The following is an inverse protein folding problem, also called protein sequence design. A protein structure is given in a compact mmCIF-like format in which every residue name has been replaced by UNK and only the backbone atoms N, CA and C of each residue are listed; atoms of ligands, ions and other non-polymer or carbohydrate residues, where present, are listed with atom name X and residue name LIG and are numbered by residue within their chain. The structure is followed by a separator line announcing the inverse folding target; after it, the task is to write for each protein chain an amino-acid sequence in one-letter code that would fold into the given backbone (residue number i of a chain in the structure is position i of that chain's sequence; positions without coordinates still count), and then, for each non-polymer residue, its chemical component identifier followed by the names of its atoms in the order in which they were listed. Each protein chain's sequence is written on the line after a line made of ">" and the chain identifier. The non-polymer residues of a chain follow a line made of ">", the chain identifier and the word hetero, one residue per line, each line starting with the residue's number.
data_IF_762299583084
#
_entry.id   IF_762299583084
#
_cell.length_a   1.000
_cell.length_b   1.000
_cell.length_c   1.000
_cell.angle_alpha   90.00
_cell.angle_beta   90.00
_cell.angle_gamma   90.00
#
_symmetry.space_group_name_H-M   'P 1'
#
loop_
_entity.id
_entity.type
_entity.pdbx_description
1 polymer ?
#
# COMPACT_ATOMS: atom_id res chain seq x y z
N UNK A 1 19.20 -27.29 33.90
CA UNK A 1 17.86 -26.55 33.96
C UNK A 1 18.43 -25.33 33.10
N UNK A 2 17.99 -25.39 32.07
CA UNK A 2 18.21 -23.90 30.88
C UNK A 2 17.69 -23.10 31.45
N UNK A 3 18.26 -21.74 31.67
CA UNK A 3 17.68 -20.34 32.17
C UNK A 3 17.35 -19.55 30.66
N UNK A 4 15.92 -19.24 31.10
CA UNK A 4 15.49 -18.26 29.56
C UNK A 4 16.28 -17.48 29.60
N UNK A 5 17.35 -16.35 28.67
CA UNK A 5 17.70 -15.82 29.32
C UNK A 5 17.44 -14.55 27.49
N UNK A 6 16.89 -13.51 28.33
CA UNK A 6 16.27 -12.02 27.01
C UNK A 6 17.42 -11.51 27.02
N UNK A 7 17.21 -11.30 25.41
CA UNK A 7 18.14 -10.28 24.65
C UNK A 7 17.50 -9.22 23.48
N UNK A 8 17.92 -8.32 23.55
CA UNK A 8 17.10 -7.29 22.72
C UNK A 8 18.23 -7.17 21.81
N UNK A 9 17.42 -7.49 20.00
CA UNK A 9 17.83 -7.43 19.04
C UNK A 9 17.09 -6.09 17.86
N UNK A 10 18.09 -5.20 17.87
CA UNK A 10 17.77 -4.13 17.12
C UNK A 10 17.57 -4.48 15.30
N UNK A 11 16.11 -4.09 14.88
CA UNK A 11 16.21 -4.32 13.31
C UNK A 11 15.77 -3.13 12.87
N UNK A 12 16.56 -2.29 11.98
CA UNK A 12 16.51 -0.98 11.73
C UNK A 12 16.25 -0.91 9.74
N UNK A 13 14.60 -1.34 9.83
CA UNK A 13 13.57 -1.34 8.79
C UNK A 13 13.98 -0.36 8.11
N UNK A 14 14.63 -1.29 6.81
CA UNK A 14 15.25 -0.08 5.05
C UNK A 14 13.95 -0.02 4.76
N UNK A 15 13.68 1.38 3.63
CA UNK A 15 13.03 1.65 3.03
C UNK A 15 12.90 0.81 1.84
N UNK A 16 11.68 0.43 0.97
CA UNK A 16 11.17 -0.46 -0.01
C UNK A 16 11.15 -2.15 0.54
N UNK A 17 11.90 -2.35 1.70
CA UNK A 17 11.59 -3.81 2.02
C UNK A 17 10.00 -4.11 2.03
N UNK A 18 10.23 -5.84 1.21
CA UNK A 18 9.01 -5.99 0.62
C UNK A 18 8.59 -7.30 1.86
N UNK A 19 7.32 -8.00 1.83
CA UNK A 19 7.15 -9.34 2.37
C UNK A 19 8.52 -10.26 1.88
N UNK A 20 8.89 -11.54 3.48
CA UNK A 20 8.93 -12.22 2.94
C UNK A 20 10.99 -11.82 3.03
N UNK A 21 11.24 -10.27 2.82
CA UNK A 21 13.04 -10.18 3.58
C UNK A 21 13.02 -10.78 5.21
N UNK A 22 14.21 -11.37 4.66
CA UNK A 22 15.00 -11.66 5.81
C UNK A 22 15.96 -11.12 6.42
N UNK A 23 15.92 -11.00 7.55
CA UNK A 23 17.57 -10.97 8.81
C UNK A 23 17.66 -11.78 9.50
N UNK A 24 18.99 -12.42 9.24
CA UNK A 24 19.60 -13.67 9.96
C UNK A 24 20.07 -12.82 11.31
N UNK A 25 20.11 -13.00 12.49
CA UNK A 25 20.77 -13.04 13.48
C UNK A 25 21.70 -14.48 14.09
N UNK A 26 22.78 -14.56 13.59
CA UNK A 26 23.66 -15.71 13.70
C UNK A 26 23.55 -16.20 15.01
N UNK A 27 23.79 -17.59 15.56
CA UNK A 27 23.98 -18.16 16.56
C UNK A 27 23.28 -17.23 17.92
N UNK A 28 21.91 -17.29 17.40
CA UNK A 28 20.63 -16.32 18.18
C UNK A 28 19.97 -16.87 18.93
N UNK A 29 20.10 -18.27 18.20
CA UNK A 29 18.50 -19.33 18.14
C UNK A 29 19.24 -20.21 20.19
N UNK A 30 18.06 -21.40 20.19
CA UNK A 30 18.34 -22.37 20.90
C UNK A 30 19.87 -22.69 21.41
N UNK A 31 20.46 -22.50 22.80
CA UNK A 31 21.68 -23.15 22.91
C UNK A 31 21.70 -24.29 23.59
N UNK A 32 22.88 -25.02 23.37
CA UNK A 32 22.70 -26.53 23.90
C UNK A 32 24.24 -26.62 24.10
N UNK A 33 24.69 -27.60 25.24
CA UNK A 33 26.60 -27.50 25.99
C UNK A 33 26.89 -28.14 24.83
N UNK A 34 27.87 -27.63 24.29
CA UNK A 34 29.02 -27.89 23.35
C UNK A 34 28.51 -27.91 21.84
N UNK A 35 27.37 -27.29 21.44
CA UNK A 35 26.83 -27.01 20.13
C UNK A 35 26.80 -25.42 20.22
N UNK A 36 26.61 -25.35 18.67
CA UNK A 36 26.58 -23.81 18.14
C UNK A 36 25.60 -23.73 18.02
N UNK A 37 25.06 -22.38 18.92
CA UNK A 37 23.83 -21.90 18.95
C UNK A 37 23.14 -21.81 17.10
N UNK A 38 22.04 -22.20 16.82
CA UNK A 38 20.98 -22.12 15.61
C UNK A 38 20.88 -20.30 15.48
N UNK A 39 20.69 -20.18 14.06
CA UNK A 39 20.16 -18.61 13.75
C UNK A 39 19.04 -18.13 13.83
N UNK A 40 18.97 -16.92 14.24
CA UNK A 40 17.54 -16.64 14.24
C UNK A 40 17.23 -15.97 12.47
N UNK A 41 16.35 -15.86 12.51
CA UNK A 41 16.28 -15.55 11.38
C UNK A 41 14.50 -14.65 11.41
N UNK A 42 14.35 -13.41 11.26
CA UNK A 42 12.82 -12.96 11.07
C UNK A 42 12.59 -12.45 9.84
N UNK A 43 11.47 -12.54 9.79
CA UNK A 43 10.78 -12.29 8.23
C UNK A 43 9.95 -11.14 7.86
N UNK A 44 9.80 -10.61 7.14
CA UNK A 44 9.32 -9.03 7.49
C UNK A 44 8.29 -9.09 6.82
N UNK A 45 6.75 -9.17 7.50
CA UNK A 45 5.48 -9.40 6.67
C UNK A 45 5.10 -7.44 6.95
N UNK A 46 3.63 -7.06 5.96
CA UNK A 46 3.21 -6.38 5.58
C UNK A 46 1.92 -6.18 6.40
N UNK A 47 1.42 -5.13 7.15
CA UNK A 47 0.11 -5.09 7.73
C UNK A 47 -0.66 -4.11 7.31
N UNK A 48 -2.32 -4.98 7.20
CA UNK A 48 -3.12 -4.07 6.33
C UNK A 48 -2.87 -2.75 7.26
N UNK A 49 -2.99 -1.54 5.85
CA UNK A 49 -3.52 -0.39 6.18
C UNK A 49 -4.71 -0.06 6.31
N UNK A 50 -5.60 0.10 6.61
CA UNK A 50 -7.04 0.97 6.01
C UNK A 50 -7.73 1.02 4.45
N UNK A 51 -6.63 2.19 4.38
CA UNK A 51 -6.32 3.16 2.97
C UNK A 51 -5.94 1.99 1.75
N UNK A 52 -4.85 1.47 2.11
CA UNK A 52 -3.69 1.88 1.00
C UNK A 52 -3.55 0.17 0.88
N UNK A 53 -3.09 -0.41 0.18
CA UNK A 53 -2.69 -1.54 -0.44
C UNK A 53 -1.68 -1.50 -1.31
N UNK A 54 -0.15 -1.94 -0.69
CA UNK A 54 0.66 -2.13 -1.48
C UNK A 54 0.36 -3.00 -2.30
N UNK A 55 0.75 -2.86 -4.16
CA UNK A 55 1.09 -3.74 -4.74
C UNK A 55 2.37 -3.74 -5.94
N UNK A 56 3.48 -4.75 -5.25
CA UNK A 56 4.53 -5.15 -5.55
C UNK A 56 5.41 -4.01 -5.28
N UNK A 57 5.62 -3.13 -6.36
CA UNK A 57 6.55 -1.84 -5.78
C UNK A 57 5.52 -0.60 -6.01
N UNK A 58 4.20 -0.33 -6.36
CA UNK A 58 2.87 0.39 -6.21
C UNK A 58 2.40 0.58 -5.28
N UNK A 59 1.35 1.26 -4.70
CA UNK A 59 1.02 1.48 -4.28
C UNK A 59 -0.86 1.85 -4.61
N UNK A 60 -1.68 1.54 -4.13
CA UNK A 60 -3.32 1.50 -4.31
C UNK A 60 -4.13 1.51 -3.29
N UNK A 61 -4.85 3.23 -3.55
CA UNK A 61 -5.80 3.13 -3.01
C UNK A 61 -7.52 3.23 -4.05
N UNK A 62 -8.30 3.12 -2.79
CA UNK A 62 -9.54 2.74 -3.49
C UNK A 62 -10.39 4.04 -3.12
N UNK A 63 -10.63 5.05 -3.74
CA UNK A 63 -11.78 6.47 -3.36
C UNK A 63 -13.32 6.33 -4.12
N UNK A 64 -13.83 6.49 -2.99
CA UNK A 64 -15.02 6.81 -2.98
C UNK A 64 -15.08 7.74 -3.90
N UNK A 65 -15.82 7.68 -5.40
CA UNK A 65 -16.99 9.19 -5.70
C UNK A 65 -18.03 9.01 -6.06
N UNK A 66 -19.18 10.11 -6.08
CA UNK A 66 -20.24 10.26 -6.49
C UNK A 66 -20.23 10.50 -7.80
N UNK A 67 -21.71 9.99 -8.43
CA UNK A 67 -21.49 9.86 -10.01
C UNK A 67 -21.30 11.34 -10.59
N UNK A 68 -22.10 12.23 -9.95
CA UNK A 68 -22.43 13.27 -10.35
C UNK A 68 -20.65 13.61 -10.77
N UNK A 69 -19.87 13.74 -9.40
CA UNK A 69 -18.11 13.92 -9.71
C UNK A 69 -17.33 13.04 -10.76
N UNK A 70 -18.10 11.50 -10.98
CA UNK A 70 -17.40 10.73 -12.01
C UNK A 70 -17.60 11.27 -13.10
N UNK A 71 -18.64 12.34 -13.22
CA UNK A 71 -19.16 12.47 -14.72
C UNK A 71 -19.02 13.88 -15.35
N UNK A 72 -18.63 15.15 -14.06
CA UNK A 72 -18.34 16.39 -14.19
C UNK A 72 -17.22 16.81 -14.16
N UNK A 73 -16.46 15.97 -13.20
CA UNK A 73 -14.81 15.54 -12.78
C UNK A 73 -15.06 16.06 -10.97
N UNK A 74 -13.52 15.91 -10.89
CA UNK A 74 -13.36 15.55 -8.93
C UNK A 74 -11.97 15.87 -8.80
N UNK A 75 -12.11 16.16 -7.60
CA UNK A 75 -10.76 16.68 -7.47
C UNK A 75 -10.00 15.71 -6.19
N UNK A 76 -9.77 14.89 -6.59
CA UNK A 76 -9.20 13.64 -5.25
C UNK A 76 -8.15 14.50 -4.02
N UNK A 77 -8.46 14.54 -2.83
CA UNK A 77 -7.76 14.80 -1.62
C UNK A 77 -7.34 13.57 -0.97
N UNK A 78 -5.66 13.12 -1.18
CA UNK A 78 -5.89 12.24 -1.01
C UNK A 78 -4.39 12.27 0.40
N UNK A 79 -4.45 12.32 1.58
CA UNK A 79 -3.41 12.52 2.43
C UNK A 79 -2.31 10.94 2.40
N UNK A 80 -0.98 11.26 1.66
CA UNK A 80 -0.29 10.33 1.63
C UNK A 80 0.82 9.81 2.70
N UNK A 81 1.35 8.48 3.15
CA UNK A 81 1.68 7.55 4.15
C UNK A 81 2.94 8.95 5.15
N UNK A 82 3.51 9.74 4.19
CA UNK A 82 4.43 10.57 4.64
C UNK A 82 3.39 11.63 5.39
N UNK A 83 2.19 12.21 5.31
CA UNK A 83 1.17 13.34 5.79
C UNK A 83 1.37 13.98 4.92
N UNK A 84 1.93 14.09 3.80
CA UNK A 84 1.35 15.43 2.89
C UNK A 84 -0.04 15.61 1.87
N UNK A 85 -0.61 16.26 1.44
CA UNK A 85 -1.69 16.44 0.99
C UNK A 85 -1.70 16.60 -0.40
N UNK A 86 -2.36 15.40 -1.43
CA UNK A 86 -1.83 16.02 -3.00
C UNK A 86 -3.59 16.13 -3.77
N UNK A 87 -3.37 17.14 -4.03
CA UNK A 87 -4.63 17.64 -4.60
C UNK A 87 -4.78 16.96 -5.95
N UNK A 88 -5.22 16.14 -6.59
CA UNK A 88 -5.23 15.24 -7.86
C UNK A 88 -6.57 15.30 -8.99
N UNK A 89 -6.50 16.56 -9.68
CA UNK A 89 -7.94 16.98 -10.31
C UNK A 89 -7.95 15.58 -11.59
N UNK A 90 -8.96 15.40 -11.41
CA UNK A 90 -9.80 14.28 -12.98
C UNK A 90 -10.80 14.67 -13.54
N UNK A 91 -10.56 15.46 -14.44
CA UNK A 91 -11.03 16.06 -15.60
C UNK A 91 -12.24 15.05 -16.59
N UNK A 92 -11.50 13.66 -16.78
CA UNK A 92 -11.99 12.82 -17.37
C UNK A 92 -13.27 12.34 -16.53
N UNK A 93 -14.04 11.33 -17.39
CA UNK A 93 -15.12 10.61 -17.03
C UNK A 93 -14.78 9.52 -16.22
N UNK A 94 -14.59 9.35 -15.29
CA UNK A 94 -14.60 8.17 -14.05
C UNK A 94 -15.47 6.89 -14.52
N UNK A 95 -15.20 6.27 -15.40
CA UNK A 95 -15.59 5.11 -15.74
C UNK A 95 -15.53 3.41 -15.04
N UNK A 96 -16.35 2.44 -14.92
CA UNK A 96 -15.45 1.10 -14.54
C UNK A 96 -14.37 0.96 -15.25
N UNK A 97 -13.35 0.27 -13.96
CA UNK A 97 -11.72 0.20 -14.63
C UNK A 97 -11.04 1.40 -15.26
N UNK A 98 -11.48 2.70 -14.48
CA UNK A 98 -10.93 3.77 -14.66
C UNK A 98 -9.80 3.90 -13.56
N UNK A 99 -8.48 4.14 -13.94
CA UNK A 99 -7.17 4.18 -12.63
C UNK A 99 -6.83 5.28 -12.82
N UNK A 100 -6.84 6.33 -12.06
CA UNK A 100 -5.87 7.54 -12.07
C UNK A 100 -4.16 7.00 -11.95
N UNK A 101 -3.27 7.25 -12.39
CA UNK A 101 -1.93 6.89 -12.23
C UNK A 101 -1.03 8.53 -11.86
N UNK A 102 -0.67 8.70 -10.06
CA UNK A 102 0.05 9.50 -9.85
C UNK A 102 1.88 8.87 -9.87
N UNK A 103 2.73 9.25 -10.63
CA UNK A 103 3.99 8.59 -10.90
C UNK A 103 4.77 9.47 -9.71
N UNK A 104 5.67 8.56 -9.18
CA UNK A 104 6.18 8.61 -7.79
C UNK A 104 5.98 8.90 -6.44
N UNK A 105 5.09 8.38 -6.28
CA UNK A 105 3.93 8.79 -5.00
C UNK A 105 4.55 7.76 -4.24
N UNK A 106 5.12 6.42 -4.35
CA UNK A 106 5.66 5.19 -3.40
C UNK A 106 7.04 5.66 -2.99
N UNK A 107 7.18 4.45 -2.18
CA UNK A 107 8.48 3.92 -1.52
C UNK A 107 9.74 3.71 -2.78
N UNK A 108 10.73 4.51 -2.52
CA UNK A 108 11.85 4.14 -3.35
C UNK A 108 12.47 2.96 -3.76
N UNK A 109 12.81 2.05 -4.84
CA UNK A 109 13.23 1.16 -5.09
C UNK A 109 14.74 0.84 -3.85
N UNK A 110 14.43 -0.42 -3.80
CA UNK A 110 15.75 -0.94 -3.34
C UNK A 110 17.67 -0.91 -3.41
N UNK A 111 17.01 -0.87 -4.86
CA UNK A 111 18.40 -1.24 -6.02
C UNK A 111 18.47 0.17 -6.25
N UNK A 112 17.67 1.43 -6.50
CA UNK A 112 17.74 2.31 -6.50
C UNK A 112 17.00 3.72 -6.21
N UNK A 113 17.39 4.49 -5.30
CA UNK A 113 16.99 5.28 -4.30
C UNK A 113 16.11 6.08 -5.42
N UNK A 114 16.59 6.38 -6.72
CA UNK A 114 16.26 7.91 -7.42
C UNK A 114 14.75 6.83 -8.20
N UNK A 115 14.39 5.49 -8.39
CA UNK A 115 13.39 5.22 -8.90
C UNK A 115 12.48 4.81 -7.38
N UNK A 116 11.17 5.79 -8.08
CA UNK A 116 9.69 5.66 -6.70
C UNK A 116 8.51 4.81 -7.78
N UNK A 117 8.03 4.06 -6.73
CA UNK A 117 6.84 3.58 -7.19
C UNK A 117 5.86 4.69 -7.57
N UNK A 118 4.55 3.98 -7.90
CA UNK A 118 3.27 4.98 -8.24
C UNK A 118 2.58 4.83 -7.44
N UNK A 119 1.22 6.06 -7.29
CA UNK A 119 0.34 5.61 -6.32
C UNK A 119 -0.62 5.50 -7.75
N UNK A 120 -1.87 4.16 -7.36
CA UNK A 120 -2.61 3.99 -8.15
C UNK A 120 -3.86 4.39 -7.56
N UNK A 121 -4.81 5.02 -7.90
CA UNK A 121 -6.42 5.71 -7.61
C UNK A 121 -7.48 4.82 -8.33
N UNK A 122 -8.21 3.87 -7.48
CA UNK A 122 -8.78 3.27 -8.27
C UNK A 122 -10.50 3.83 -7.72
N UNK A 123 -11.24 3.02 -8.57
CA UNK A 123 -12.41 4.15 -7.94
C UNK A 123 -13.74 2.59 -8.15
N UNK A 124 -14.81 3.02 -7.58
CA UNK A 124 -15.77 1.49 -7.16
C UNK A 124 -16.59 1.43 -8.70
N UNK A 125 -16.63 -0.12 -9.18
CA UNK A 125 -16.75 -0.02 -10.09
C UNK A 125 -18.39 -0.66 -10.21
N UNK A 126 -19.13 -0.23 -9.34
CA UNK A 126 -20.64 -0.63 -8.73
C UNK A 126 -21.57 1.03 -8.69
N UNK A 127 -22.57 0.76 -9.59
CA UNK A 127 -23.44 1.51 -9.19
C UNK A 127 -24.78 0.54 -8.48
N UNK A 128 -25.26 1.10 -7.19
CA UNK A 128 -26.53 0.52 -6.78
C UNK A 128 -28.00 0.91 -8.24
N UNK A 129 -28.87 -0.48 -8.11
CA UNK A 129 -29.94 0.06 -8.51
C UNK A 129 -30.50 1.48 -8.96
N UNK A 130 -31.12 1.92 -7.47
CA UNK A 130 -32.01 3.22 -7.63
C UNK A 130 -30.88 4.16 -8.60
N UNK A 131 -29.15 4.19 -8.14
CA UNK A 131 -28.39 5.32 -8.75
C UNK A 131 -28.76 5.17 -10.48
N UNK A 132 -28.97 3.77 -10.60
CA UNK A 132 -28.62 3.15 -12.42
C UNK A 132 -30.22 4.03 -12.88
N UNK A 133 -31.36 3.47 -11.83
CA UNK A 133 -32.95 4.00 -12.61
C UNK A 133 -32.66 5.74 -12.07
N UNK A 134 -31.97 6.91 -11.07
CA UNK A 134 -32.32 8.29 -11.42
C UNK A 134 -31.28 8.58 -12.75
N UNK A 135 -30.31 7.98 -13.23
CA UNK A 135 -29.36 8.42 -14.39
C UNK A 135 -30.09 8.28 -15.86
N UNK A 136 -31.01 6.97 -15.95
CA UNK A 136 -31.77 6.88 -17.33
C UNK A 136 -32.83 8.22 -17.45
N UNK A 137 -33.55 8.27 -16.25
CA UNK A 137 -34.60 10.06 -16.42
C UNK A 137 -33.83 11.45 -17.03
N UNK A 138 -32.03 11.11 -16.43
CA UNK A 138 -31.59 12.65 -16.79
C UNK A 138 -30.42 12.57 -17.83
N UNK A 139 -30.23 11.32 -18.69
CA UNK A 139 -29.79 11.05 -20.10
C UNK A 139 -30.47 10.74 -20.79
N UNK A 140 -31.15 11.92 -21.80
CA UNK A 140 -31.77 11.44 -22.47
C UNK A 140 -31.25 10.97 -24.19
N UNK A 141 -31.82 10.42 -24.48
CA UNK A 141 -31.24 9.45 -26.03
C UNK A 141 -30.25 10.60 -26.94
#
# INVERSE_FOLDING_TARGET
>A
KTLPVEEILTIEVKLGWRKGTKITFPEKGNEQPNIIALDLVFVIDEKPHPEFTRDSNDLVVTQKVSLAEALTGHTVHLTTLDGRVLNIPINNVIHPNYEKVVPREWMPSPKDPSKRGNLTIKFPTRLTPEQKAGIKILLPH
#
